data_IF_553374599560
#
_entry.id   IF_553374599560
#
_cell.length_a   1.000
_cell.length_b   1.000
_cell.length_c   1.000
_cell.angle_alpha   90.00
_cell.angle_beta   90.00
_cell.angle_gamma   90.00
#
_symmetry.space_group_name_H-M   'P 1'
#
loop_
_entity.id
_entity.type
_entity.pdbx_description
1 polymer ?
#
# COMPACT_ATOMS: atom_id res chain seq x y z
N UNK A 1 10.45 -58.68 -30.81
CA UNK A 1 11.38 -57.80 -30.07
C UNK A 1 10.61 -58.24 -27.96
N UNK A 2 11.33 -58.66 -27.85
CA UNK A 2 11.09 -59.33 -26.44
C UNK A 2 11.00 -58.62 -25.34
N UNK A 3 9.74 -57.62 -24.82
CA UNK A 3 9.54 -57.07 -23.80
C UNK A 3 9.88 -58.30 -22.35
N UNK A 4 11.12 -57.74 -21.82
CA UNK A 4 11.52 -58.96 -20.87
C UNK A 4 10.51 -57.98 -19.66
N UNK A 5 10.39 -59.20 -19.04
CA UNK A 5 9.14 -59.07 -17.51
C UNK A 5 9.82 -58.55 -16.48
N UNK A 6 11.11 -57.95 -16.39
CA UNK A 6 11.18 -56.74 -15.59
C UNK A 6 10.81 -54.97 -16.07
N UNK A 7 10.74 -55.14 -17.48
CA UNK A 7 10.57 -53.26 -17.20
C UNK A 7 8.75 -53.43 -17.24
N UNK A 8 7.98 -54.61 -16.99
CA UNK A 8 6.62 -53.92 -15.92
C UNK A 8 6.38 -54.37 -14.47
N UNK A 9 7.45 -54.44 -14.12
CA UNK A 9 7.66 -54.15 -12.54
C UNK A 9 8.21 -53.06 -12.54
N UNK A 10 8.83 -51.99 -13.18
CA UNK A 10 9.39 -50.75 -12.97
C UNK A 10 7.72 -49.47 -13.16
N UNK A 11 7.54 -50.02 -13.84
CA UNK A 11 6.06 -49.23 -14.25
C UNK A 11 4.89 -49.31 -13.44
N UNK A 12 4.63 -49.87 -12.52
CA UNK A 12 3.84 -50.20 -11.52
C UNK A 12 4.22 -49.66 -10.62
N UNK A 13 5.23 -48.91 -9.77
CA UNK A 13 6.01 -48.24 -8.74
C UNK A 13 5.60 -46.46 -9.10
N UNK A 14 5.88 -46.29 -9.92
CA UNK A 14 5.39 -44.93 -10.83
C UNK A 14 4.04 -44.52 -10.15
N UNK A 15 2.77 -45.05 -10.51
CA UNK A 15 1.74 -44.67 -10.36
C UNK A 15 1.43 -45.11 -8.60
N UNK A 16 2.09 -45.62 -7.74
CA UNK A 16 1.63 -45.18 -6.05
C UNK A 16 2.47 -43.95 -5.58
N UNK A 17 2.89 -42.97 -6.89
CA UNK A 17 3.12 -41.87 -6.52
C UNK A 17 1.87 -40.74 -6.61
N UNK A 18 0.91 -40.88 -7.63
CA UNK A 18 0.22 -40.14 -7.78
C UNK A 18 -0.76 -40.15 -7.36
N UNK A 19 -0.65 -40.11 -5.56
CA UNK A 19 -1.76 -39.77 -4.41
C UNK A 19 -2.04 -38.39 -5.04
N UNK A 20 -2.67 -37.86 -5.33
CA UNK A 20 -2.98 -36.35 -5.61
C UNK A 20 -4.10 -36.01 -4.63
N UNK A 21 -3.69 -35.88 -3.04
CA UNK A 21 -4.39 -34.96 -1.91
C UNK A 21 -5.52 -34.25 -2.55
N UNK A 22 -6.26 -34.75 -2.22
CA UNK A 22 -7.66 -33.61 -2.80
C UNK A 22 -7.20 -32.28 -1.37
N UNK A 23 -7.42 -31.05 -2.26
CA UNK A 23 -7.19 -30.09 -1.11
C UNK A 23 -8.74 -29.98 -0.88
N UNK A 24 -8.71 -29.72 0.18
CA UNK A 24 -9.95 -29.15 1.18
C UNK A 24 -10.73 -28.27 0.28
N UNK A 25 -11.41 -27.88 -0.43
CA UNK A 25 -12.39 -26.73 -1.03
C UNK A 25 -12.64 -25.99 0.51
N UNK A 26 -11.42 -25.29 1.01
CA UNK A 26 -11.78 -24.19 2.22
C UNK A 26 -12.69 -23.68 1.75
N UNK A 27 -13.88 -23.00 2.25
CA UNK A 27 -14.92 -21.86 1.58
C UNK A 27 -13.91 -20.47 2.26
N UNK A 28 -13.16 -19.77 1.57
CA UNK A 28 -12.33 -18.38 1.71
C UNK A 28 -13.32 -18.06 2.54
N UNK A 29 -14.18 -17.89 3.91
CA UNK A 29 -14.29 -16.93 4.23
C UNK A 29 -13.62 -15.52 4.50
N UNK A 30 -13.83 -14.49 4.48
CA UNK A 30 -13.28 -13.17 4.56
C UNK A 30 -12.24 -13.54 5.86
N UNK A 31 -11.19 -13.80 5.97
CA UNK A 31 -10.70 -13.60 7.31
C UNK A 31 -10.54 -12.09 7.96
N UNK A 32 -11.75 -11.59 7.93
CA UNK A 32 -11.68 -10.33 9.05
C UNK A 32 -11.21 -10.27 9.96
N UNK A 33 -9.94 -9.85 10.32
CA UNK A 33 -9.54 -9.93 11.77
C UNK A 33 -10.49 -10.02 13.04
N UNK A 34 -10.35 -10.57 13.43
CA UNK A 34 -10.90 -11.20 14.99
C UNK A 34 -10.93 -9.89 15.56
N UNK A 35 -9.69 -9.28 16.00
CA UNK A 35 -9.09 -8.58 16.53
C UNK A 35 -9.21 -7.07 16.01
N UNK A 36 -9.82 -5.86 17.17
CA UNK A 36 -10.09 -4.65 16.67
C UNK A 36 -8.44 -4.54 16.77
N UNK A 37 -8.67 -3.73 15.37
CA UNK A 37 -7.04 -3.06 14.98
C UNK A 37 -6.97 -1.63 15.55
N UNK A 38 -6.02 -1.44 16.09
CA UNK A 38 -6.07 -0.11 16.51
C UNK A 38 -5.52 1.09 15.57
N UNK A 39 -5.46 2.23 15.28
CA UNK A 39 -5.23 2.97 14.00
C UNK A 39 -3.83 3.48 14.45
N UNK A 40 -3.33 3.64 16.25
CA UNK A 40 -2.19 3.81 16.70
C UNK A 40 -1.28 3.16 16.02
N UNK A 41 -0.88 1.84 15.93
CA UNK A 41 0.13 0.72 15.43
C UNK A 41 -0.12 0.76 13.79
N UNK A 42 -0.71 2.06 13.15
CA UNK A 42 -0.07 2.20 11.81
C UNK A 42 0.20 3.89 11.23
N UNK A 43 -0.28 4.99 12.36
CA UNK A 43 0.07 6.03 12.31
C UNK A 43 1.56 6.36 12.77
N UNK A 44 1.70 5.65 14.01
CA UNK A 44 3.16 5.88 14.80
C UNK A 44 3.83 6.94 14.62
N UNK A 45 2.84 7.91 15.70
CA UNK A 45 3.06 9.40 15.21
C UNK A 45 3.75 9.89 16.49
N UNK A 46 4.72 9.01 17.14
CA UNK A 46 5.50 9.69 18.38
C UNK A 46 6.59 10.34 17.52
N UNK A 47 7.04 11.40 18.19
CA UNK A 47 8.18 12.19 17.82
C UNK A 47 9.50 11.42 17.73
N UNK A 48 10.21 11.91 16.83
CA UNK A 48 11.63 10.80 16.54
C UNK A 48 11.34 9.61 15.50
N UNK A 49 9.85 9.57 15.58
CA UNK A 49 9.80 8.40 14.69
C UNK A 49 10.20 8.77 12.76
N UNK A 50 10.23 7.67 12.14
CA UNK A 50 10.60 8.38 10.65
C UNK A 50 10.56 7.11 9.81
N UNK A 51 11.08 7.42 8.21
CA UNK A 51 10.90 6.42 7.60
C UNK A 51 11.54 7.22 6.59
N UNK A 52 12.47 6.01 5.54
CA UNK A 52 13.49 6.30 4.59
C UNK A 52 12.84 5.28 3.53
N UNK A 53 12.66 5.88 1.84
CA UNK A 53 12.11 5.30 0.56
C UNK A 53 12.83 5.35 -0.04
N UNK A 54 13.10 4.04 -0.93
CA UNK A 54 13.69 4.73 -2.29
C UNK A 54 12.87 4.77 -3.11
N UNK A 55 13.05 6.32 -3.84
CA UNK A 55 11.77 6.28 -4.43
C UNK A 55 12.44 5.72 -6.34
N UNK A 56 11.56 5.16 -6.83
CA UNK A 56 12.34 4.94 -8.20
C UNK A 56 11.16 5.16 -9.38
N UNK A 57 11.20 5.71 -10.75
CA UNK A 57 10.80 5.87 -11.56
C UNK A 57 10.30 4.24 -12.44
N UNK A 58 9.29 4.17 -12.64
CA UNK A 58 8.12 2.73 -12.91
C UNK A 58 7.39 3.03 -14.44
N UNK A 59 7.18 2.25 -15.25
CA UNK A 59 5.94 2.93 -16.09
C UNK A 59 4.96 2.07 -15.65
N UNK A 60 3.90 1.74 -16.45
CA UNK A 60 2.93 0.75 -16.20
C UNK A 60 2.87 -0.52 -15.90
N UNK A 61 3.84 -1.05 -16.61
CA UNK A 61 4.02 -2.66 -15.95
C UNK A 61 4.46 -3.07 -14.94
N UNK A 62 4.94 -1.84 -13.92
CA UNK A 62 5.86 -1.61 -12.82
C UNK A 62 7.74 -2.07 -12.86
N UNK A 63 7.71 -1.55 -14.20
CA UNK A 63 9.28 -1.58 -14.35
C UNK A 63 10.12 -0.77 -14.32
N UNK A 64 11.00 -0.76 -13.30
CA UNK A 64 12.50 0.26 -13.32
C UNK A 64 12.50 1.00 -14.44
N UNK A 65 12.59 1.92 -14.55
CA UNK A 65 13.68 2.38 -15.89
C UNK A 65 14.64 3.13 -16.13
N UNK A 66 15.65 2.73 -14.74
CA UNK A 66 17.06 3.07 -14.35
C UNK A 66 17.34 4.44 -14.32
N UNK A 67 16.35 4.76 -13.42
CA UNK A 67 16.99 6.04 -13.34
C UNK A 67 17.40 6.35 -11.90
N UNK A 68 18.61 7.50 -11.79
CA UNK A 68 18.95 7.13 -10.32
C UNK A 68 18.34 7.05 -9.22
N UNK A 69 18.43 6.16 -7.92
CA UNK A 69 17.22 6.39 -6.85
C UNK A 69 17.69 7.32 -6.12
N UNK A 70 16.23 8.42 -5.72
CA UNK A 70 16.46 9.12 -4.77
C UNK A 70 15.68 8.79 -3.46
N UNK A 71 16.30 8.83 -2.33
CA UNK A 71 16.25 8.73 -0.84
C UNK A 71 15.36 10.02 -0.40
N UNK A 72 13.97 9.67 -0.13
CA UNK A 72 13.03 10.21 0.17
C UNK A 72 12.43 9.92 1.49
N UNK A 73 12.00 10.79 2.73
CA UNK A 73 12.21 10.72 4.26
C UNK A 73 10.66 11.30 4.66
N UNK A 74 10.11 10.58 5.69
CA UNK A 74 9.48 11.20 6.39
C UNK A 74 9.74 10.98 8.11
N UNK A 75 9.61 12.75 8.52
CA UNK A 75 10.30 12.56 10.29
C UNK A 75 8.79 12.96 10.87
N UNK A 76 8.61 12.31 12.16
CA UNK A 76 7.69 12.62 12.94
C UNK A 76 8.68 13.74 14.07
N UNK A 77 7.76 14.97 13.44
CA UNK A 77 8.36 16.26 14.53
C UNK A 77 7.90 16.78 15.93
N UNK A 78 6.49 16.09 15.66
CA UNK A 78 5.88 16.57 16.84
C UNK A 78 4.49 17.46 16.52
N UNK A 79 3.79 17.78 18.00
CA UNK A 79 2.26 18.25 17.48
C UNK A 79 2.53 20.31 17.09
N UNK A 80 1.53 20.22 16.61
CA UNK A 80 1.31 21.90 15.97
C UNK A 80 -0.74 21.49 16.36
N UNK A 81 -0.92 23.04 16.69
CA UNK A 81 -2.53 23.51 16.64
C UNK A 81 -3.06 23.87 15.55
N UNK A 82 -4.10 23.07 14.41
CA UNK A 82 -4.83 23.98 13.55
C UNK A 82 -6.19 23.11 13.70
N UNK A 83 -6.97 24.62 13.13
CA UNK A 83 -8.44 24.93 13.37
C UNK A 83 -8.54 24.98 15.03
N UNK A 84 -8.00 24.75 15.96
CA UNK A 84 -8.23 24.07 17.27
C UNK A 84 -8.08 22.64 17.66
N UNK A 85 -7.34 21.91 16.76
CA UNK A 85 -7.22 20.34 17.21
C UNK A 85 -5.66 19.98 17.08
N UNK A 86 -5.47 19.31 17.80
CA UNK A 86 -4.41 18.58 17.41
C UNK A 86 -3.59 18.32 16.45
N UNK A 87 -2.91 18.63 15.43
CA UNK A 87 -2.16 17.57 14.72
C UNK A 87 -0.60 17.13 14.82
N UNK A 88 0.01 15.99 14.70
CA UNK A 88 1.11 15.88 14.63
C UNK A 88 1.97 16.10 13.46
N UNK A 89 3.09 16.88 13.36
CA UNK A 89 3.55 17.76 12.07
C UNK A 89 4.63 16.35 12.04
N UNK A 90 4.30 16.06 10.19
CA UNK A 90 5.46 14.88 9.43
C UNK A 90 6.12 16.11 8.43
N UNK A 91 7.32 15.81 8.51
CA UNK A 91 8.11 16.63 7.35
C UNK A 91 8.62 15.93 6.32
N UNK A 92 8.81 15.90 5.10
CA UNK A 92 9.34 15.72 3.63
C UNK A 92 10.61 15.69 3.78
N UNK A 93 11.78 14.86 4.08
CA UNK A 93 13.06 15.14 3.39
C UNK A 93 12.98 14.50 2.23
N UNK A 94 13.72 15.66 1.19
CA UNK A 94 13.60 14.79 -0.11
C UNK A 94 15.29 14.54 -0.68
N UNK A 95 15.82 13.51 -1.28
CA UNK A 95 16.55 13.17 -1.68
C UNK A 95 17.70 13.31 -0.68
N UNK A 96 17.57 13.40 0.49
CA UNK A 96 18.37 12.63 2.00
C UNK A 96 18.42 14.29 2.26
N UNK A 97 17.71 15.33 1.89
CA UNK A 97 18.22 16.69 2.72
C UNK A 97 16.65 17.04 3.35
N UNK A 98 16.73 16.57 4.71
CA UNK A 98 15.98 17.49 5.53
C UNK A 98 15.41 18.50 5.47
N UNK A 99 13.98 19.10 5.30
CA UNK A 99 13.71 20.30 5.68
C UNK A 99 13.53 20.87 3.74
N UNK A 100 13.69 20.10 3.39
CA UNK A 100 13.09 20.82 1.97
C UNK A 100 12.17 20.44 1.05
N UNK A 101 11.37 19.73 1.97
CA UNK A 101 10.64 18.79 1.36
C UNK A 101 8.87 19.82 2.11
N UNK A 102 7.42 19.37 1.46
CA UNK A 102 5.98 19.33 2.23
C UNK A 102 6.26 19.08 3.44
N UNK A 103 5.31 19.55 4.04
CA UNK A 103 4.51 19.54 5.79
C UNK A 103 3.43 18.67 5.49
N UNK A 104 3.39 17.54 6.58
CA UNK A 104 2.14 16.78 6.35
C UNK A 104 1.04 17.17 7.77
N UNK A 105 0.26 17.19 8.41
CA UNK A 105 -0.32 17.20 9.60
C UNK A 105 -1.45 16.01 10.06
N UNK A 106 -0.77 14.87 10.14
CA UNK A 106 -1.63 13.60 10.69
C UNK A 106 -2.45 13.96 12.17
N UNK A 107 -3.53 13.48 12.52
CA UNK A 107 -4.53 13.02 13.70
C UNK A 107 -5.12 11.73 13.38
N UNK A 108 -4.42 10.99 14.69
CA UNK A 108 -5.58 9.88 14.94
C UNK A 108 -6.93 10.37 15.35
N UNK A 109 -7.93 9.48 14.88
CA UNK A 109 -9.29 10.17 15.14
C UNK A 109 -10.48 9.17 14.76
N UNK A 110 -10.83 8.11 16.41
CA UNK A 110 -11.43 7.15 16.14
C UNK A 110 -10.78 5.99 15.49
N UNK A 111 -11.00 5.68 14.77
CA UNK A 111 -10.93 4.34 13.97
C UNK A 111 -9.64 5.17 12.35
N UNK A 112 -9.59 6.29 12.49
CA UNK A 112 -8.83 6.68 10.75
C UNK A 112 -7.68 7.59 11.63
N UNK A 113 -7.08 7.81 10.46
CA UNK A 113 -5.52 8.72 10.42
C UNK A 113 -6.07 9.93 9.29
N UNK A 114 -6.15 10.99 9.32
CA UNK A 114 -7.07 11.93 8.91
C UNK A 114 -6.11 13.29 9.04
N UNK A 115 -6.27 14.01 7.74
CA UNK A 115 -5.38 15.55 7.80
C UNK A 115 -6.07 16.77 8.25
N UNK A 116 -5.82 17.88 8.02
CA UNK A 116 -6.10 19.04 8.01
C UNK A 116 -7.85 19.32 7.44
N UNK A 117 -7.72 18.47 6.38
CA UNK A 117 -8.94 19.05 5.32
C UNK A 117 -10.31 18.10 5.50
N UNK A 118 -9.74 16.94 6.42
CA UNK A 118 -10.49 15.55 6.71
C UNK A 118 -10.18 14.55 5.58
N UNK A 119 -9.27 14.55 4.89
CA UNK A 119 -8.82 13.72 4.03
C UNK A 119 -8.02 12.32 4.92
N UNK A 120 -9.07 11.24 4.57
CA UNK A 120 -8.54 9.93 5.15
C UNK A 120 -7.53 9.30 4.85
N UNK A 121 -6.20 9.12 5.64
CA UNK A 121 -4.97 8.72 4.99
C UNK A 121 -5.31 7.14 5.09
N UNK A 122 -5.43 6.84 5.85
CA UNK A 122 -6.04 5.32 6.71
C UNK A 122 -6.81 4.99 7.25
N UNK A 123 -7.77 3.58 7.65
CA UNK A 123 -8.76 3.26 8.45
C UNK A 123 -8.66 2.39 8.95
N UNK A 124 -9.23 2.00 10.00
CA UNK A 124 -9.56 0.36 10.85
C UNK A 124 -10.99 0.38 10.64
N UNK A 125 -11.53 -0.70 10.96
CA UNK A 125 -12.73 -1.25 10.99
C UNK A 125 -13.79 -1.03 10.19
N UNK A 126 -13.13 -0.32 8.38
CA UNK A 126 -13.95 -0.24 7.57
C UNK A 126 -13.14 -1.26 5.98
N UNK A 127 -13.99 -2.34 5.99
CA UNK A 127 -12.86 -3.44 4.64
C UNK A 127 -14.01 -3.56 3.69
N UNK A 128 -13.74 -3.69 2.35
CA UNK A 128 -14.47 -4.48 1.30
C UNK A 128 -15.63 -3.06 1.16
N UNK A 129 -15.81 -2.08 1.72
CA UNK A 129 -16.64 -0.69 1.38
C UNK A 129 -15.82 0.78 0.82
N UNK A 130 -16.09 1.98 0.47
CA UNK A 130 -15.76 3.17 0.03
C UNK A 130 -16.01 3.66 1.71
N UNK A 131 -14.64 4.05 2.34
CA UNK A 131 -14.62 4.61 3.05
C UNK A 131 -14.31 6.21 3.14
N UNK A 132 -14.21 7.07 1.96
CA UNK A 132 -13.41 7.96 1.63
C UNK A 132 -13.89 8.23 0.22
N UNK A 133 -14.54 9.45 -0.57
CA UNK A 133 -14.60 9.81 -1.75
C UNK A 133 -14.04 11.20 -1.76
N UNK A 134 -12.77 11.43 -2.76
CA UNK A 134 -12.62 12.50 -3.06
C UNK A 134 -12.83 13.13 -4.59
N UNK A 135 -13.38 14.40 -4.60
CA UNK A 135 -13.22 14.77 -5.94
C UNK A 135 -13.12 15.92 -6.31
N UNK A 136 -12.39 15.42 -7.56
CA UNK A 136 -11.18 16.62 -8.01
C UNK A 136 -11.59 17.15 -8.93
N UNK A 137 -12.23 18.47 -9.35
CA UNK A 137 -12.51 18.81 -10.39
C UNK A 137 -14.22 19.80 -9.66
N UNK A 138 -13.99 20.14 -11.14
CA UNK A 138 -15.58 21.39 -10.99
C UNK A 138 -16.63 20.56 -11.93
N UNK A 139 -17.37 21.18 -13.09
CA UNK A 139 -17.79 20.60 -14.26
C UNK A 139 -17.66 19.19 -14.89
N UNK A 140 -15.99 19.03 -14.62
CA UNK A 140 -14.69 17.74 -15.25
C UNK A 140 -14.05 17.63 -13.89
N UNK A 141 -13.57 16.49 -14.25
CA UNK A 141 -12.36 15.99 -13.13
C UNK A 141 -12.58 14.55 -13.01
N UNK A 142 -11.85 13.68 -11.64
CA UNK A 142 -11.80 12.27 -11.42
C UNK A 142 -12.69 12.46 -10.42
N UNK A 143 -13.33 11.41 -10.17
CA UNK A 143 -13.71 10.89 -8.66
C UNK A 143 -12.78 10.11 -8.26
N UNK A 144 -12.03 10.26 -7.13
CA UNK A 144 -11.67 8.60 -6.45
C UNK A 144 -12.20 7.85 -5.15
N UNK A 145 -12.25 7.16 -5.36
CA UNK A 145 -13.33 6.26 -4.25
C UNK A 145 -12.26 5.34 -3.91
N UNK A 146 -11.72 5.18 -2.04
CA UNK A 146 -10.85 4.96 -1.46
C UNK A 146 -11.97 3.68 -0.44
N UNK A 147 -11.19 2.42 -0.99
CA UNK A 147 -11.27 1.32 -0.49
C UNK A 147 -10.04 0.35 0.33
N UNK A 148 -10.32 -0.36 1.38
CA UNK A 148 -9.49 -1.39 1.98
C UNK A 148 -10.06 -2.87 1.59
N UNK A 149 -9.24 -3.22 1.08
CA UNK A 149 -10.09 -4.85 0.66
C UNK A 149 -10.03 -5.60 2.54
N UNK A 150 -10.80 -6.63 2.91
CA UNK A 150 -10.12 -7.43 3.65
C UNK A 150 -9.66 -8.42 3.91
N UNK A 151 -9.11 -8.45 2.37
CA UNK A 151 -8.11 -9.29 2.17
C UNK A 151 -7.09 -8.33 2.33
N UNK A 152 -5.28 -8.79 2.95
CA UNK A 152 -3.93 -8.11 3.17
C UNK A 152 -3.27 -8.91 2.21
N UNK A 153 -2.63 -7.92 1.75
CA UNK A 153 -1.56 -8.08 0.38
C UNK A 153 -0.42 -8.30 1.04
N UNK A 154 0.75 -9.24 0.35
CA UNK A 154 2.24 -9.58 0.96
C UNK A 154 2.61 -8.38 0.16
N UNK A 155 3.93 -7.86 0.69
CA UNK A 155 4.38 -6.93 -0.04
C UNK A 155 5.90 -7.20 0.34
N UNK A 156 6.62 -6.94 -0.38
CA UNK A 156 8.32 -7.02 -0.29
C UNK A 156 9.18 -5.44 -0.62
N UNK A 157 9.34 -5.17 0.39
CA UNK A 157 10.58 -3.73 -0.01
C UNK A 157 12.10 -3.74 0.02
N UNK A 158 12.74 -3.13 0.41
CA UNK A 158 14.77 -2.94 0.25
C UNK A 158 14.56 -3.90 1.79
N UNK A 159 13.77 -2.89 2.79
CA UNK A 159 13.39 -2.89 4.63
C UNK A 159 13.07 -4.61 4.96
N UNK A 160 12.27 -5.05 3.86
CA UNK A 160 11.84 -6.50 4.33
C UNK A 160 9.99 -6.78 3.51
N UNK A 161 9.54 -7.88 3.96
CA UNK A 161 8.39 -8.49 3.93
C UNK A 161 7.17 -7.88 4.81
N UNK A 162 6.49 -7.82 4.17
CA UNK A 162 5.22 -7.29 5.38
C UNK A 162 3.49 -7.90 4.11
N UNK A 163 2.73 -8.16 5.49
CA UNK A 163 1.66 -8.26 5.11
C UNK A 163 0.95 -6.69 5.45
N UNK A 164 0.12 -6.39 4.48
CA UNK A 164 -0.50 -4.99 4.18
C UNK A 164 -1.80 -4.91 3.89
N UNK A 165 -1.99 -3.57 4.45
CA UNK A 165 -3.87 -3.55 3.07
C UNK A 165 -3.55 -2.39 2.80
N UNK A 166 -4.44 -2.17 2.31
CA UNK A 166 -3.81 -1.93 0.45
C UNK A 166 -5.12 -0.38 1.04
N UNK A 167 -4.97 0.40 0.80
CA UNK A 167 -5.88 1.80 0.47
C UNK A 167 -5.74 1.84 -1.10
N UNK A 168 -6.71 1.76 -1.84
CA UNK A 168 -6.56 1.40 -3.44
C UNK A 168 -7.69 2.67 -3.59
N UNK A 169 -7.24 3.19 -4.14
CA UNK A 169 -8.43 4.73 -4.67
C UNK A 169 -8.91 4.66 -6.17
N UNK A 170 -10.21 3.96 -6.35
CA UNK A 170 -10.67 3.60 -8.04
C UNK A 170 -10.82 4.99 -8.54
N UNK A 171 -10.61 5.68 -9.70
CA UNK A 171 -10.74 6.59 -10.05
C UNK A 171 -11.59 6.74 -11.73
N UNK A 172 -12.73 7.57 -11.25
CA UNK A 172 -13.63 7.55 -12.49
C UNK A 172 -13.32 8.71 -12.96
N UNK A 173 -13.43 8.85 -13.98
CA UNK A 173 -13.27 10.27 -14.96
C UNK A 173 -14.73 11.04 -15.58
N UNK A 174 -15.27 11.78 -15.79
CA UNK A 174 -15.97 12.83 -16.00
C UNK A 174 -15.98 13.98 -16.24
N UNK A 175 -16.82 14.60 -17.56
CA UNK A 175 -16.88 15.56 -17.75
C UNK A 175 -15.40 15.99 -19.06
N UNK A 176 -15.74 14.91 -20.14
CA UNK A 176 -14.43 15.10 -20.74
C UNK A 176 -12.90 14.48 -20.43
N UNK A 177 -12.68 14.32 -19.06
CA UNK A 177 -11.60 14.15 -18.63
C UNK A 177 -11.31 12.42 -19.24
N UNK A 178 -10.11 12.44 -19.73
CA UNK A 178 -9.75 11.34 -20.45
C UNK A 178 -9.65 10.17 -19.63
N UNK A 179 -9.92 8.53 -19.49
CA UNK A 179 -9.75 7.91 -18.88
C UNK A 179 -8.43 7.74 -17.66
N UNK A 180 -8.56 7.32 -16.90
CA UNK A 180 -7.49 7.18 -16.16
C UNK A 180 -7.43 5.95 -15.65
N UNK A 181 -6.15 4.61 -16.66
CA UNK A 181 -5.69 3.29 -16.06
C UNK A 181 -5.34 3.00 -14.89
N UNK A 182 -6.11 1.81 -14.36
CA UNK A 182 -6.03 1.49 -13.42
C UNK A 182 -4.38 1.39 -12.47
N UNK A 183 -3.59 1.33 -13.55
CA UNK A 183 -1.80 1.35 -12.80
C UNK A 183 -1.66 2.49 -12.39
N UNK A 184 -2.59 3.98 -12.83
CA UNK A 184 -2.11 5.15 -12.18
C UNK A 184 -3.06 5.08 -10.74
N UNK A 185 -4.20 4.14 -10.72
CA UNK A 185 -4.61 4.70 -9.31
C UNK A 185 -3.66 4.80 -8.06
N UNK A 186 -4.22 5.57 -7.04
CA UNK A 186 -3.48 5.61 -5.77
C UNK A 186 -3.35 4.51 -5.14
N UNK A 187 -2.40 4.04 -4.39
CA UNK A 187 -2.45 2.56 -4.37
C UNK A 187 -1.26 2.80 -2.68
N UNK A 188 -1.52 2.77 -1.59
CA UNK A 188 -0.75 3.01 -0.39
C UNK A 188 -0.67 1.32 0.47
N UNK A 189 0.19 0.54 0.62
CA UNK A 189 0.22 -0.49 1.34
C UNK A 189 0.97 0.09 3.00
N UNK A 190 0.00 -0.60 3.56
CA UNK A 190 0.24 -0.01 5.07
C UNK A 190 0.43 -1.25 5.95
N UNK A 191 1.59 -1.25 6.73
CA UNK A 191 1.55 -2.65 7.51
C UNK A 191 1.96 -2.50 9.05
N UNK A 192 1.47 -3.35 9.87
CA UNK A 192 1.32 -2.84 11.42
C UNK A 192 2.33 -2.67 12.07
N UNK A 193 2.35 -1.95 13.40
CA UNK A 193 3.72 -1.39 14.12
C UNK A 193 4.91 -1.19 13.08
N UNK A 194 4.48 -0.15 11.99
CA UNK A 194 5.26 -0.04 10.85
C UNK A 194 4.48 1.28 9.99
N UNK A 195 3.47 1.55 9.73
CA UNK A 195 2.83 1.93 8.49
C UNK A 195 3.16 2.23 7.47
N UNK A 196 3.17 3.36 6.39
CA UNK A 196 2.88 3.10 4.94
C UNK A 196 4.28 2.34 4.39
N UNK A 197 4.20 1.35 4.01
CA UNK A 197 5.62 0.45 3.55
C UNK A 197 6.04 0.73 1.94
N UNK A 198 5.06 0.97 1.16
CA UNK A 198 4.93 1.62 -0.10
C UNK A 198 3.79 2.19 -0.90
N UNK A 199 4.28 3.11 -1.42
CA UNK A 199 2.88 3.85 -2.46
C UNK A 199 3.49 4.25 -3.66
N UNK A 200 2.34 4.49 -4.10
CA UNK A 200 2.41 4.91 -6.06
C UNK A 200 2.60 6.53 -6.03
N UNK A 201 3.07 7.30 -6.54
CA UNK A 201 2.53 8.28 -7.29
C UNK A 201 2.56 8.69 -8.91
N UNK A 202 1.25 8.89 -9.61
CA UNK A 202 1.46 8.90 -10.94
C UNK A 202 0.75 10.65 -11.27
N UNK A 203 1.20 11.13 -12.08
CA UNK A 203 0.55 12.38 -13.00
C UNK A 203 -0.02 11.73 -13.99
N UNK A 204 -1.52 11.98 -14.16
CA UNK A 204 -2.08 11.70 -15.69
C UNK A 204 -2.06 12.16 -16.94
N UNK A 205 -0.95 13.01 -16.85
CA UNK A 205 0.28 13.45 -18.27
C UNK A 205 1.24 12.33 -18.82
N UNK A 206 1.65 12.20 -17.76
CA UNK A 206 2.87 11.24 -17.63
C UNK A 206 2.49 9.46 -17.79
N UNK A 207 3.41 9.32 -19.03
CA UNK A 207 3.59 7.85 -18.71
C UNK A 207 4.15 6.80 -17.89
N UNK A 208 5.13 7.72 -17.22
CA UNK A 208 5.67 6.65 -15.98
C UNK A 208 5.02 7.54 -14.35
N UNK A 209 5.31 6.90 -13.19
CA UNK A 209 4.82 7.33 -12.16
C UNK A 209 6.49 7.12 -11.04
N UNK A 210 6.07 7.51 -9.98
CA UNK A 210 7.18 6.91 -9.25
C UNK A 210 6.80 5.65 -8.11
N UNK A 211 7.23 5.12 -7.85
CA UNK A 211 7.24 4.20 -6.36
C UNK A 211 8.48 4.28 -5.59
N UNK A 212 7.57 4.41 -4.37
CA UNK A 212 8.19 4.66 -3.34
C UNK A 212 8.28 3.44 -2.30
N UNK A 213 9.38 2.76 -1.84
CA UNK A 213 9.85 1.40 -0.76
C UNK A 213 10.32 1.78 0.11
N UNK A 214 9.96 1.48 1.37
CA UNK A 214 10.69 1.01 2.50
C UNK A 214 11.50 0.69 2.56
N UNK A 215 13.23 1.51 2.87
CA UNK A 215 14.28 1.25 2.99
C UNK A 215 14.44 0.68 4.28
N UNK A 216 14.11 2.30 5.15
CA UNK A 216 14.71 1.90 6.71
C UNK A 216 13.51 2.78 7.71
N UNK A 217 13.61 2.66 8.97
CA UNK A 217 12.77 3.08 9.60
C UNK A 217 13.62 2.83 10.97
N UNK A 218 12.51 4.02 11.67
CA UNK A 218 12.61 3.88 12.94
C UNK A 218 11.37 4.38 14.39
N UNK A 219 11.12 3.39 14.78
CA UNK A 219 9.74 3.62 15.37
C UNK A 219 9.60 3.00 16.83
N UNK A 220 9.51 3.74 17.33
CA UNK A 220 9.67 3.77 19.49
C UNK A 220 8.64 3.04 19.94
#
# INVERSE_FOLDING_TARGET
MSITKSALLALSVITLLASCRKEDDGNDVPNVPNASLDVTSFSLLDSGNYWVYERRQVDSMDVDQGTPVRLDSLYVVGDTLLDGEIFTMIRLGVNGQPGNGARYYWRDSADCIVDPYGSIQFITGRFDEVFYTYNVGGPAGVIIDYTIPSAMVPVTTPSGSYNTYLVNGAVTSYGMIPFVPEWKYPRHYWAQDIGRVKWYEYFSSSPLGFRYELLRYNVQ
#
